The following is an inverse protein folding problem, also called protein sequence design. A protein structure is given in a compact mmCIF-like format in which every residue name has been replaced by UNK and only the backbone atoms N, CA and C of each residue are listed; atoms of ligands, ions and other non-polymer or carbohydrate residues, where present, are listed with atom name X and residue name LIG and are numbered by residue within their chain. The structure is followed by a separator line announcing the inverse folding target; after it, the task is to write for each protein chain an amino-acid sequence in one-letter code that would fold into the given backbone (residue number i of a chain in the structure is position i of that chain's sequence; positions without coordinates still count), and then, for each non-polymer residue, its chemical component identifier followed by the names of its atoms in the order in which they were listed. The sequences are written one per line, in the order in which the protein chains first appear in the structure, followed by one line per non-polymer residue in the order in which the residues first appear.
data_IF_642648206441
#
_entry.id   IF_642648206441
#
_cell.length_a   1.000
_cell.length_b   1.000
_cell.length_c   1.000
_cell.angle_alpha   90.00
_cell.angle_beta   90.00
_cell.angle_gamma   90.00
#
_symmetry.space_group_name_H-M   'P 1'
#
loop_
_entity.id
_entity.type
_entity.pdbx_description
1 polymer ?
#
# COMPACT_ATOMS: atom_id res chain seq x y z
N UNK A 1 51.63 -28.90 4.35
CA UNK A 1 51.15 -27.41 4.91
C UNK A 1 51.52 -27.18 3.18
N UNK A 2 49.96 -26.74 2.33
CA UNK A 2 49.92 -25.11 1.50
C UNK A 2 48.49 -25.27 1.23
N UNK A 3 47.35 -24.70 1.63
CA UNK A 3 46.46 -24.33 1.92
C UNK A 3 46.26 -22.76 0.99
N UNK A 4 45.43 -22.10 0.68
CA UNK A 4 44.88 -20.98 0.09
C UNK A 4 44.69 -20.61 -1.22
N UNK A 5 43.88 -20.81 -1.84
CA UNK A 5 43.29 -19.91 -3.19
C UNK A 5 41.47 -19.27 -2.77
N UNK A 6 41.52 -18.56 -2.14
CA UNK A 6 40.29 -17.90 -1.34
C UNK A 6 39.84 -17.12 -2.80
N UNK A 7 39.22 -17.38 -3.44
CA UNK A 7 38.31 -16.90 -4.61
C UNK A 7 37.42 -15.80 -3.67
N UNK A 8 37.60 -14.41 -3.95
CA UNK A 8 37.09 -13.35 -3.75
C UNK A 8 35.73 -13.42 -4.37
N UNK A 9 34.68 -13.42 -3.48
CA UNK A 9 33.35 -13.51 -4.25
C UNK A 9 33.31 -12.11 -4.12
N UNK A 10 32.54 -11.03 -5.25
CA UNK A 10 31.71 -10.22 -4.97
C UNK A 10 30.96 -9.54 -3.71
N UNK A 11 31.00 -9.17 -2.86
CA UNK A 11 29.94 -9.16 -1.56
C UNK A 11 28.86 -8.35 -2.69
N UNK A 12 27.79 -9.34 -2.78
CA UNK A 12 26.36 -8.79 -3.06
C UNK A 12 25.82 -8.06 -1.93
N UNK A 13 25.62 -7.08 -1.65
CA UNK A 13 24.99 -6.32 -0.33
C UNK A 13 23.41 -7.22 -1.18
N UNK A 14 23.09 -8.31 0.10
CA UNK A 14 22.19 -8.75 0.15
C UNK A 14 21.17 -7.38 0.89
N UNK A 15 20.24 -6.95 -0.16
CA UNK A 15 19.09 -6.06 0.25
C UNK A 15 18.58 -6.94 1.76
N UNK A 16 18.51 -6.79 2.65
CA UNK A 16 18.33 -6.85 3.94
C UNK A 16 16.64 -6.82 3.69
N UNK A 17 15.87 -7.46 3.38
CA UNK A 17 14.56 -7.81 3.43
C UNK A 17 14.39 -8.03 4.80
N UNK A 18 14.17 -6.96 5.38
CA UNK A 18 14.13 -6.85 6.86
C UNK A 18 12.64 -7.41 7.11
N UNK A 19 12.18 -8.31 6.82
CA UNK A 19 10.99 -9.54 7.18
C UNK A 19 11.32 -9.72 9.13
N UNK A 20 11.69 -8.47 9.51
CA UNK A 20 12.05 -8.43 11.48
C UNK A 20 10.96 -7.62 11.65
N UNK A 21 9.24 -8.04 11.87
CA UNK A 21 8.46 -7.24 12.68
C UNK A 21 7.37 -8.92 12.68
N UNK A 22 7.63 -10.14 13.08
CA UNK A 22 7.22 -11.16 13.88
C UNK A 22 6.79 -10.74 15.49
N UNK A 23 6.18 -10.23 16.08
CA UNK A 23 5.63 -10.19 17.10
C UNK A 23 5.08 -8.94 17.79
N UNK A 24 3.99 -8.25 17.56
CA UNK A 24 2.98 -7.63 17.66
C UNK A 24 2.13 -7.10 16.44
N UNK A 25 0.54 -7.13 16.48
CA UNK A 25 -0.04 -6.67 15.33
C UNK A 25 0.07 -5.62 15.46
N UNK A 26 1.17 -4.61 14.65
CA UNK A 26 1.47 -3.69 14.56
C UNK A 26 1.01 -3.46 13.09
N UNK A 27 0.29 -1.95 12.84
CA UNK A 27 -0.87 -1.54 12.02
C UNK A 27 0.87 -1.50 10.51
N UNK A 28 0.41 -1.80 9.77
CA UNK A 28 1.45 -1.19 8.91
C UNK A 28 1.35 0.28 9.03
N UNK A 29 2.75 1.12 8.21
CA UNK A 29 2.40 2.62 8.01
C UNK A 29 2.07 3.24 6.74
N UNK A 30 0.75 4.45 7.33
CA UNK A 30 0.00 4.57 6.07
C UNK A 30 0.43 5.09 5.31
N UNK A 31 1.82 5.25 4.48
CA UNK A 31 2.44 5.52 3.30
C UNK A 31 2.52 4.25 2.61
N UNK A 32 2.80 2.81 3.98
CA UNK A 32 2.52 1.41 2.88
C UNK A 32 1.06 1.28 2.75
N UNK A 33 0.01 1.46 3.27
CA UNK A 33 -0.91 1.66 3.27
C UNK A 33 -1.42 2.29 1.68
N UNK A 34 -0.94 3.51 1.50
CA UNK A 34 -1.05 4.16 0.35
C UNK A 34 -0.78 3.83 -1.06
N UNK A 35 0.71 3.08 -0.41
CA UNK A 35 1.19 2.31 -1.56
C UNK A 35 0.35 1.36 -2.02
N UNK A 36 -0.35 0.41 -1.07
CA UNK A 36 -1.15 -0.67 -1.59
C UNK A 36 -2.11 -0.07 -2.33
N UNK A 37 -2.71 0.46 -1.20
CA UNK A 37 -4.33 1.22 -2.38
C UNK A 37 -3.70 1.83 -3.45
N UNK A 38 -2.70 2.35 -3.74
CA UNK A 38 -2.41 2.56 -5.60
C UNK A 38 -1.75 1.81 -6.25
N UNK A 39 -1.73 0.64 -5.61
CA UNK A 39 -1.02 -0.89 -6.65
C UNK A 39 -2.62 -1.50 -6.86
N UNK A 40 -3.50 -1.40 -5.76
CA UNK A 40 -4.95 -1.87 -5.68
C UNK A 40 -5.38 -1.09 -7.26
N UNK A 41 -5.74 0.10 -7.06
CA UNK A 41 -6.60 0.73 -7.81
C UNK A 41 -6.46 1.37 -8.84
N UNK A 42 -5.19 1.54 -9.51
CA UNK A 42 -4.19 1.31 -10.47
C UNK A 42 -4.90 0.69 -11.27
N UNK A 43 -4.69 0.00 -11.09
CA UNK A 43 -4.92 -1.31 -12.02
C UNK A 43 -6.65 -1.36 -12.54
N UNK A 44 -7.36 -0.91 -11.51
CA UNK A 44 -9.02 -0.68 -11.60
C UNK A 44 -9.14 0.71 -12.49
N UNK A 45 -8.33 1.87 -12.25
CA UNK A 45 -8.83 3.03 -12.70
C UNK A 45 -7.73 2.98 -14.40
N UNK A 46 -7.02 2.10 -14.42
CA UNK A 46 -6.64 2.08 -15.90
C UNK A 46 -7.49 1.69 -16.92
N UNK A 47 -8.84 0.84 -16.46
CA UNK A 47 -9.47 -0.10 -16.90
C UNK A 47 -10.69 0.95 -17.92
N UNK A 48 -11.11 2.04 -16.38
CA UNK A 48 -11.53 3.31 -17.08
C UNK A 48 -10.95 4.13 -17.88
N UNK A 49 -9.80 4.41 -18.50
CA UNK A 49 -8.82 4.98 -19.20
C UNK A 49 -7.61 5.90 -18.44
N UNK A 50 -6.71 6.48 -18.86
CA UNK A 50 -5.97 6.47 -18.82
C UNK A 50 -6.20 8.38 -18.10
N UNK A 51 -6.99 8.64 -19.08
CA UNK A 51 -7.40 10.23 -18.55
C UNK A 51 -7.82 10.06 -16.83
N UNK A 52 -8.65 9.27 -16.07
CA UNK A 52 -8.87 9.02 -14.98
C UNK A 52 -7.82 8.36 -13.93
N UNK A 53 -7.36 7.45 -14.70
CA UNK A 53 -6.14 7.10 -13.79
C UNK A 53 -5.65 8.82 -13.23
N UNK A 54 -5.50 9.53 -14.78
CA UNK A 54 -4.22 11.12 -14.39
C UNK A 54 -4.83 11.43 -13.18
N UNK A 55 -6.60 11.80 -13.11
CA UNK A 55 -6.87 12.55 -11.80
C UNK A 55 -6.48 12.08 -10.66
N UNK A 56 -6.21 10.56 -10.50
CA UNK A 56 -6.02 10.20 -9.60
C UNK A 56 -4.48 10.53 -9.12
N UNK A 57 -3.87 11.02 -8.18
CA UNK A 57 -2.82 11.27 -7.67
C UNK A 57 -1.84 10.50 -6.56
N UNK A 58 -0.93 10.84 -6.08
CA UNK A 58 -0.46 10.15 -4.73
C UNK A 58 -0.83 10.49 -3.24
N UNK A 59 -1.24 11.64 -3.76
CA UNK A 59 -2.12 12.49 -2.60
C UNK A 59 -3.54 11.96 -2.14
N UNK A 60 -4.42 11.38 -3.18
CA UNK A 60 -5.39 10.85 -3.39
C UNK A 60 -4.90 9.59 -2.28
N UNK A 61 -4.21 8.87 -2.63
CA UNK A 61 -4.25 7.53 -1.95
C UNK A 61 -3.65 7.78 -0.82
N UNK A 62 -2.54 8.56 -0.46
CA UNK A 62 -2.60 9.28 0.71
C UNK A 62 -3.68 9.79 1.82
N UNK A 63 -4.15 10.64 1.36
CA UNK A 63 -5.34 10.64 2.02
C UNK A 63 -6.45 9.65 2.47
N UNK A 64 -6.66 8.47 1.12
CA UNK A 64 -7.46 7.52 1.66
C UNK A 64 -7.12 6.72 2.33
N UNK A 65 -5.63 6.47 2.86
CA UNK A 65 -5.34 6.13 3.77
C UNK A 65 -4.84 6.64 4.97
N UNK A 66 -5.25 7.76 5.19
CA UNK A 66 -5.09 8.60 6.38
C UNK A 66 -6.50 8.36 6.82
N UNK A 67 -7.89 8.92 6.05
CA UNK A 67 -9.08 8.48 6.20
C UNK A 67 -9.57 6.96 6.96
N UNK A 68 -9.09 6.00 6.52
CA UNK A 68 -9.16 4.70 6.89
C UNK A 68 -8.52 3.90 8.01
N UNK A 69 -7.56 4.72 8.00
CA UNK A 69 -6.43 3.94 9.34
C UNK A 69 -6.77 3.64 10.50
N UNK A 70 -8.12 4.55 11.15
CA UNK A 70 -8.28 4.31 12.50
C UNK A 70 -9.44 3.02 12.52
N UNK A 71 -10.49 3.03 11.56
CA UNK A 71 -11.32 2.32 11.06
C UNK A 71 -11.18 1.17 10.71
N UNK A 72 -10.05 0.76 10.09
CA UNK A 72 -9.86 -0.63 9.78
C UNK A 72 -8.86 -1.45 10.47
N UNK A 73 -9.31 -2.85 10.47
CA UNK A 73 -8.42 -3.90 11.61
C UNK A 73 -6.86 -3.77 10.98
N UNK A 74 -5.99 -3.60 11.90
CA UNK A 74 -4.66 -4.21 11.72
C UNK A 74 -4.13 -5.03 10.63
N UNK A 75 -5.17 -6.20 10.13
CA UNK A 75 -5.12 -7.45 9.45
C UNK A 75 -6.08 -6.54 8.36
N UNK A 76 -6.67 -5.61 8.01
CA UNK A 76 -7.11 -5.07 6.77
C UNK A 76 -6.09 -4.02 6.37
N UNK A 77 -5.44 -3.53 6.54
CA UNK A 77 -4.20 -2.47 6.72
C UNK A 77 -3.25 -3.06 5.95
N UNK A 78 -2.51 -4.43 6.83
CA UNK A 78 -1.79 -5.12 6.19
C UNK A 78 -2.58 -5.63 5.02
N UNK A 79 -3.46 -6.37 4.72
CA UNK A 79 -3.55 -6.82 3.50
C UNK A 79 -3.70 -5.56 2.51
N UNK A 80 -4.37 -4.09 2.15
CA UNK A 80 -4.57 -3.32 1.59
C UNK A 80 -2.74 -3.24 1.44
N UNK A 81 -1.64 -2.85 2.25
CA UNK A 81 -0.43 -2.35 2.26
C UNK A 81 0.45 -3.95 1.58
N UNK A 82 -0.06 -4.96 1.51
CA UNK A 82 0.48 -6.16 0.71
C UNK A 82 0.13 -5.92 -0.58
N UNK A 83 -1.34 -5.28 -1.12
CA UNK A 83 -1.78 -5.30 -2.05
C UNK A 83 -2.40 -6.88 -2.16
N UNK A 84 -2.88 -7.45 -1.82
CA UNK A 84 -3.54 -8.80 -1.32
C UNK A 84 -5.18 -9.06 -1.32
N UNK A 85 -5.47 -8.63 -2.66
CA UNK A 85 -7.15 -8.69 -3.15
C UNK A 85 -7.59 -10.38 -2.19
N UNK A 86 -6.99 -11.12 -2.70
CA UNK A 86 -7.51 -12.73 -1.93
C UNK A 86 -7.53 -12.74 -0.84
N UNK A 87 -6.85 -11.92 0.26
CA UNK A 87 -7.36 -11.34 2.20
C UNK A 87 -8.63 -11.65 2.08
N UNK A 88 -9.10 -12.89 3.30
CA UNK A 88 -10.17 -12.55 3.60
C UNK A 88 -10.43 -12.10 4.77
N UNK A 89 -10.12 -10.50 4.74
CA UNK A 89 -9.53 -10.06 6.34
C UNK A 89 -10.23 -8.61 6.37
N UNK A 90 -11.30 -8.32 5.07
CA UNK A 90 -12.39 -7.20 5.31
C UNK A 90 -13.30 -7.72 5.93
N UNK A 91 -13.79 -7.03 7.31
CA UNK A 91 -15.49 -7.28 7.95
C UNK A 91 -16.34 -6.27 6.68
N UNK A 92 -17.97 -6.86 7.00
CA UNK A 92 -18.76 -5.58 6.62
C UNK A 92 -18.79 -4.64 6.82
N UNK A 93 -18.60 -3.80 5.51
CA UNK A 93 -18.13 -2.24 6.18
C UNK A 93 -17.38 -1.63 5.66
N UNK A 94 -15.88 -2.52 5.68
CA UNK A 94 -14.43 -2.01 5.39
C UNK A 94 -14.21 -1.31 4.03
N UNK A 95 -15.19 -2.36 2.94
CA UNK A 95 -15.37 -1.87 1.83
C UNK A 95 -16.08 -0.61 1.29
N UNK A 96 -17.15 -0.09 2.28
CA UNK A 96 -18.14 0.90 1.83
C UNK A 96 -17.29 2.24 2.28
N UNK A 97 -16.30 1.70 3.56
CA UNK A 97 -15.18 3.16 4.28
C UNK A 97 -14.47 3.23 3.40
N UNK A 98 -13.84 2.63 2.69
CA UNK A 98 -12.77 2.71 1.88
C UNK A 98 -13.59 3.70 0.13
N UNK A 99 -14.73 3.18 0.10
CA UNK A 99 -15.60 3.48 -1.34
C UNK A 99 -15.70 5.13 -0.89
N UNK A 100 -16.48 5.68 0.21
CA UNK A 100 -16.41 6.42 0.67
C UNK A 100 -15.19 7.59 1.09
N UNK A 101 -13.96 6.97 1.57
CA UNK A 101 -13.09 7.53 1.34
C UNK A 101 -12.31 8.03 0.13
N UNK A 102 -12.48 7.52 -0.70
CA UNK A 102 -11.87 7.40 -1.91
C UNK A 102 -12.29 8.80 -2.93
N UNK A 103 -14.12 8.58 -2.35
CA UNK A 103 -14.82 9.36 -3.40
C UNK A 103 -14.79 11.09 -2.51
N UNK A 104 -14.37 11.11 -0.66
CA UNK A 104 -14.38 12.38 -0.38
C UNK A 104 -12.96 12.96 -0.64
N UNK A 105 -11.50 11.67 -0.67
CA UNK A 105 -10.53 12.00 -1.20
C UNK A 105 -10.65 12.81 -2.66
N UNK A 106 -11.05 11.81 -3.50
CA UNK A 106 -10.85 12.61 -5.12
C UNK A 106 -11.57 13.73 -5.21
N UNK A 107 -12.55 13.99 -4.48
CA UNK A 107 -13.60 15.14 -4.67
C UNK A 107 -12.87 16.21 -4.58
N UNK A 108 -11.94 16.35 -2.94
CA UNK A 108 -11.52 17.16 -2.39
C UNK A 108 -9.89 17.50 -3.00
N UNK A 109 -9.32 16.28 -3.52
CA UNK A 109 -8.56 17.22 -4.76
C UNK A 109 -8.36 17.97 -5.47
N UNK A 110 -9.62 17.44 -6.45
CA UNK A 110 -10.40 17.88 -7.45
C UNK A 110 -10.85 19.53 -7.17
N UNK A 111 -11.32 20.10 -6.00
CA UNK A 111 -11.46 21.09 -5.38
C UNK A 111 -10.38 21.85 -5.26
N UNK A 112 -9.41 21.37 -4.73
CA UNK A 112 -8.05 22.43 -4.20
C UNK A 112 -7.72 22.97 -5.68
N UNK A 113 -7.90 21.97 -6.87
CA UNK A 113 -7.32 22.54 -8.24
C UNK A 113 -8.07 23.82 -8.91
N UNK A 114 -8.80 24.43 -8.11
CA UNK A 114 -9.77 25.67 -8.80
C UNK A 114 -9.30 26.95 -7.99
#
# INVERSE_FOLDING_TARGET
MNLKKLIALPAIPLLAISMAACGSEEKPSKDAVASGLKTLLSAELESYGADVSSLIDDSVYTCVADEIYDDISAAGLKAIAEANTEAEVFESGDQQKIEEALTQCATSSVQSGQ
#
